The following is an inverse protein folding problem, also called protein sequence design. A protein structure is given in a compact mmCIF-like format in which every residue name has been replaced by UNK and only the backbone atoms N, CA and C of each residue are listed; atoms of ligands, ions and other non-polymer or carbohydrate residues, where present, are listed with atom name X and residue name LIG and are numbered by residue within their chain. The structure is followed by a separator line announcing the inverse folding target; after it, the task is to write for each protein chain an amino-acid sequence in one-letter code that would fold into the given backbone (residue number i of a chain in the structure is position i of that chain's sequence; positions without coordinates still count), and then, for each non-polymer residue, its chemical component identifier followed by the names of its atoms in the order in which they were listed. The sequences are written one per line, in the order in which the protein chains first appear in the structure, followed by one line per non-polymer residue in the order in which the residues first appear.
data_IF_499733994159
#
_entry.id   IF_499733994159
#
_cell.length_a   1.000
_cell.length_b   1.000
_cell.length_c   1.000
_cell.angle_alpha   90.00
_cell.angle_beta   90.00
_cell.angle_gamma   90.00
#
_symmetry.space_group_name_H-M   'P 1'
#
loop_
_entity.id
_entity.type
_entity.pdbx_description
1 polymer ?
#
# COMPACT_ATOMS: atom_id res chain seq x y z
N UNK A 1 17.41 27.72 15.13
CA UNK A 1 16.85 26.11 15.12
C UNK A 1 17.98 25.03 14.30
N UNK A 2 18.79 24.41 14.99
CA UNK A 2 19.28 23.59 14.43
C UNK A 2 18.95 22.36 13.99
N UNK A 3 19.00 22.06 12.64
CA UNK A 3 18.27 20.79 11.51
C UNK A 3 19.74 20.14 11.45
N UNK A 4 20.13 19.28 12.50
CA UNK A 4 21.38 18.42 12.71
C UNK A 4 21.29 18.10 11.16
N UNK A 5 22.28 17.53 10.50
CA UNK A 5 22.82 17.14 9.30
C UNK A 5 22.79 15.56 9.97
N UNK A 6 21.47 14.76 9.35
CA UNK A 6 21.59 13.07 9.57
C UNK A 6 22.23 12.36 8.24
N UNK A 7 23.85 12.73 8.77
CA UNK A 7 24.73 11.40 8.19
C UNK A 7 24.83 10.97 7.29
N UNK A 8 25.50 10.03 6.23
CA UNK A 8 25.45 9.10 5.84
C UNK A 8 24.87 8.03 6.15
N UNK A 9 24.16 7.20 6.17
CA UNK A 9 24.15 5.83 7.23
C UNK A 9 22.76 5.02 6.26
N UNK A 10 23.26 3.67 6.39
CA UNK A 10 22.15 2.35 6.18
C UNK A 10 20.45 2.82 6.83
N UNK A 11 19.66 3.65 6.57
CA UNK A 11 18.10 3.75 7.44
C UNK A 11 17.85 2.42 6.89
N UNK A 12 17.60 2.07 8.31
CA UNK A 12 16.29 0.88 8.54
C UNK A 12 14.90 0.95 7.89
N UNK A 13 13.92 -0.23 7.79
CA UNK A 13 12.76 0.43 7.01
C UNK A 13 11.92 1.18 7.88
N UNK A 14 12.08 1.18 9.15
CA UNK A 14 10.92 2.12 10.27
C UNK A 14 11.54 3.41 10.07
N UNK A 15 12.59 4.08 9.68
CA UNK A 15 13.52 5.31 9.62
C UNK A 15 13.10 5.65 8.67
N UNK A 16 12.95 5.36 7.54
CA UNK A 16 12.24 4.97 5.84
C UNK A 16 10.70 5.72 6.01
N UNK A 17 10.03 4.60 6.84
CA UNK A 17 8.66 5.42 7.34
C UNK A 17 8.90 6.57 8.02
N UNK A 18 9.40 6.82 8.81
CA UNK A 18 8.90 7.99 9.93
C UNK A 18 9.72 9.16 8.59
N UNK A 19 10.61 9.04 7.89
CA UNK A 19 11.25 9.93 7.02
C UNK A 19 10.28 10.39 5.78
N UNK A 20 9.30 8.80 5.57
CA UNK A 20 8.07 9.61 4.14
C UNK A 20 7.46 9.72 5.46
N UNK A 21 6.87 9.81 6.21
CA UNK A 21 6.07 10.67 7.20
C UNK A 21 6.05 11.98 6.81
N UNK A 22 7.47 12.16 7.74
CA UNK A 22 7.70 13.79 7.72
C UNK A 22 8.10 14.31 6.11
N UNK A 23 8.36 14.18 5.18
CA UNK A 23 8.51 14.20 4.01
C UNK A 23 6.60 14.67 3.63
N UNK A 24 5.94 13.97 3.70
CA UNK A 24 4.29 13.90 2.83
C UNK A 24 3.93 14.94 3.92
N UNK A 25 3.84 15.04 4.96
CA UNK A 25 3.82 16.25 5.84
C UNK A 25 4.35 17.80 5.47
N UNK A 26 5.27 17.71 4.68
CA UNK A 26 6.08 18.94 4.03
C UNK A 26 5.21 19.24 2.63
N UNK A 27 4.75 18.00 2.17
CA UNK A 27 4.21 18.23 0.73
C UNK A 27 2.93 18.64 0.38
N UNK A 28 2.54 18.13 1.78
CA UNK A 28 1.24 18.96 2.22
C UNK A 28 0.76 19.72 2.09
N UNK A 29 1.73 20.92 3.06
CA UNK A 29 1.83 22.07 3.08
C UNK A 29 2.58 22.70 1.58
N UNK A 30 3.38 22.57 0.61
CA UNK A 30 3.79 22.91 -0.29
C UNK A 30 5.19 22.02 -0.78
N UNK A 31 4.81 21.99 -2.36
CA UNK A 31 6.08 20.84 -2.57
C UNK A 31 6.80 22.01 -3.25
N UNK A 32 8.12 21.85 -3.32
CA UNK A 32 9.18 22.75 -3.86
C UNK A 32 10.11 21.96 -4.20
N UNK A 33 11.03 22.27 -5.51
CA UNK A 33 12.38 21.58 -5.83
C UNK A 33 13.08 20.97 -4.73
N UNK A 34 13.09 21.44 -3.51
CA UNK A 34 13.89 20.77 -2.61
C UNK A 34 13.62 19.70 -1.82
N UNK A 35 12.45 19.65 -1.74
CA UNK A 35 11.56 18.53 -1.17
C UNK A 35 11.45 17.27 -2.40
N UNK A 36 11.25 17.74 -3.56
CA UNK A 36 11.20 16.97 -4.70
C UNK A 36 12.60 16.26 -4.64
N UNK A 37 13.67 17.04 -4.89
CA UNK A 37 14.94 16.28 -4.68
C UNK A 37 15.32 15.50 -3.49
N UNK A 38 14.95 15.46 -2.15
CA UNK A 38 14.90 14.90 -1.36
C UNK A 38 14.67 13.56 -1.36
N UNK A 39 13.47 13.88 -1.84
CA UNK A 39 12.56 12.31 -2.37
C UNK A 39 12.76 11.46 -3.13
N UNK A 40 13.53 12.07 -4.81
CA UNK A 40 14.89 11.69 -5.46
C UNK A 40 16.23 11.21 -4.85
N UNK A 41 16.80 11.44 -4.15
CA UNK A 41 17.90 11.22 -3.24
C UNK A 41 17.19 10.06 -2.42
N UNK A 42 16.70 10.09 -1.57
CA UNK A 42 15.51 8.97 -0.66
C UNK A 42 15.78 7.79 -1.54
N UNK A 43 15.21 7.84 -2.68
CA UNK A 43 14.46 6.90 -3.69
C UNK A 43 16.20 6.44 -4.32
N UNK A 44 17.26 6.78 -4.57
CA UNK A 44 18.05 6.25 -5.47
C UNK A 44 18.85 5.79 -4.39
N UNK A 45 18.75 6.11 -3.16
CA UNK A 45 19.56 5.36 -2.22
C UNK A 45 18.54 4.40 -1.03
N UNK A 46 17.40 3.60 -1.37
CA UNK A 46 16.42 3.08 -1.18
C UNK A 46 15.61 1.86 -1.65
N UNK A 47 16.27 1.55 -2.56
CA UNK A 47 15.57 1.27 -4.04
C UNK A 47 14.59 -0.28 -3.10
N UNK A 48 15.62 -0.44 -2.26
CA UNK A 48 14.62 -1.57 -2.05
C UNK A 48 13.51 -1.20 -0.84
N UNK A 49 13.21 -0.36 -0.73
CA UNK A 49 12.33 0.40 0.35
C UNK A 49 11.06 1.21 -0.65
N UNK A 50 11.63 1.93 -1.61
CA UNK A 50 10.68 2.15 -2.51
C UNK A 50 10.46 1.61 -3.71
N UNK A 51 11.52 0.85 -4.17
CA UNK A 51 11.15 -0.22 -5.58
C UNK A 51 11.85 -1.43 -4.96
N UNK A 52 11.12 -2.54 -4.19
CA UNK A 52 11.73 -3.98 -3.63
C UNK A 52 11.31 -4.52 -4.88
N UNK A 53 12.77 -5.20 -5.26
CA UNK A 53 12.40 -6.31 -6.07
C UNK A 53 11.49 -7.18 -5.81
N UNK A 54 10.72 -7.19 -6.86
CA UNK A 54 9.78 -8.69 -7.04
C UNK A 54 10.05 -9.67 -6.19
N UNK A 55 9.96 -10.00 -5.32
CA UNK A 55 10.25 -11.04 -4.54
C UNK A 55 10.49 -12.46 -5.27
N UNK A 56 11.81 -13.06 -5.55
CA UNK A 56 12.37 -14.19 -6.00
C UNK A 56 11.44 -15.33 -5.24
N UNK A 57 11.05 -16.08 -6.65
CA UNK A 57 10.22 -17.41 -6.59
C UNK A 57 10.59 -17.56 -4.85
N UNK A 58 9.79 -18.03 -3.98
CA UNK A 58 10.22 -18.44 -2.61
C UNK A 58 11.09 -19.52 -2.20
N UNK A 59 12.37 -19.28 -1.83
CA UNK A 59 12.85 -20.13 -1.15
C UNK A 59 12.81 -20.31 0.21
N UNK A 60 12.74 -21.81 0.81
CA UNK A 60 11.82 -21.79 1.87
C UNK A 60 12.39 -21.60 3.05
N UNK A 61 12.03 -20.82 3.84
CA UNK A 61 12.09 -19.79 5.19
C UNK A 61 10.87 -20.21 5.87
N UNK A 62 11.23 -21.51 6.70
CA UNK A 62 10.57 -22.23 7.39
C UNK A 62 10.07 -20.91 8.84
N UNK A 63 8.90 -21.21 9.39
CA UNK A 63 9.09 -20.62 10.98
C UNK A 63 8.55 -19.16 11.18
N UNK A 64 7.79 -19.22 11.34
CA UNK A 64 6.31 -18.74 12.45
C UNK A 64 4.86 -18.41 12.28
N UNK A 65 4.52 -19.80 13.17
CA UNK A 65 3.14 -20.10 13.39
C UNK A 65 2.39 -19.41 12.04
N UNK A 66 1.53 -20.96 11.41
CA UNK A 66 0.10 -20.82 10.67
C UNK A 66 -0.72 -19.97 11.42
N UNK A 67 -1.07 -18.80 10.79
CA UNK A 67 -2.01 -17.94 11.00
C UNK A 67 -3.33 -19.15 9.95
N UNK A 68 -3.89 -19.50 10.61
CA UNK A 68 -4.97 -20.42 9.52
C UNK A 68 -5.52 -19.21 8.41
N UNK A 69 -4.72 -19.82 7.23
CA UNK A 69 -5.67 -18.84 5.95
C UNK A 69 -7.23 -19.52 6.29
N UNK A 70 -7.50 -18.43 6.53
CA UNK A 70 -9.11 -18.42 6.31
C UNK A 70 -9.89 -17.90 5.53
N UNK A 71 -9.33 -17.75 4.41
CA UNK A 71 -9.31 -17.21 2.76
C UNK A 71 -9.41 -17.79 1.66
N UNK A 72 -9.77 -18.07 0.97
CA UNK A 72 -9.77 -18.91 -0.58
C UNK A 72 -8.93 -18.80 -0.79
N UNK A 73 -8.03 -19.91 -1.32
CA UNK A 73 -6.47 -19.55 -1.82
C UNK A 73 -6.33 -19.01 -3.17
N UNK A 74 -7.45 -18.14 -3.81
CA UNK A 74 -7.31 -17.18 -4.61
C UNK A 74 -7.30 -15.74 -3.64
N UNK A 75 -7.54 -15.61 -2.58
CA UNK A 75 -7.29 -14.74 -2.05
C UNK A 75 -6.14 -14.63 -1.33
N UNK A 76 -5.59 -15.75 -0.51
CA UNK A 76 -4.36 -15.68 0.08
C UNK A 76 -3.53 -15.61 -0.55
N UNK A 77 -3.32 -15.63 -2.36
CA UNK A 77 -2.63 -15.74 -2.97
C UNK A 77 -1.77 -14.35 -2.53
N UNK A 78 -2.49 -13.52 -2.38
CA UNK A 78 -2.42 -11.56 -2.13
C UNK A 78 -1.81 -11.44 -0.89
N UNK A 79 -1.49 -12.35 0.12
CA UNK A 79 -0.95 -11.90 1.23
C UNK A 79 0.55 -11.53 1.52
N UNK A 80 1.29 -12.03 0.65
CA UNK A 80 2.82 -11.07 0.63
C UNK A 80 3.22 -9.82 0.09
N UNK A 81 2.09 -9.31 -0.94
CA UNK A 81 1.76 -8.51 -1.38
C UNK A 81 1.50 -6.95 -0.48
N UNK A 82 0.12 -7.75 -0.10
CA UNK A 82 -0.36 -7.11 1.36
C UNK A 82 0.74 -6.83 2.54
N UNK A 83 1.04 -7.71 2.91
CA UNK A 83 2.14 -7.66 3.81
C UNK A 83 3.16 -6.94 3.67
N UNK A 84 3.99 -6.50 1.97
CA UNK A 84 4.86 -5.82 2.08
C UNK A 84 4.33 -4.36 1.81
N UNK A 85 3.28 -4.03 1.84
CA UNK A 85 2.38 -2.31 1.90
C UNK A 85 2.20 -1.94 3.05
N UNK A 86 1.65 -2.85 3.77
CA UNK A 86 0.88 -2.80 5.44
C UNK A 86 1.72 -3.19 6.54
N UNK A 87 1.40 -2.45 7.98
CA UNK A 87 2.34 -3.11 8.75
C UNK A 87 1.34 -4.33 9.21
N UNK A 88 2.25 -5.25 9.68
CA UNK A 88 1.89 -6.39 10.80
C UNK A 88 0.46 -7.20 11.00
N UNK A 89 0.45 -5.85 12.05
CA UNK A 89 -1.26 -6.00 12.57
C UNK A 89 -2.11 -5.55 11.86
N UNK A 90 -2.09 -5.14 10.44
CA UNK A 90 -2.93 -4.61 9.59
C UNK A 90 -3.35 -5.76 8.41
N UNK A 91 -2.01 -6.77 8.46
CA UNK A 91 -2.21 -7.37 7.17
C UNK A 91 -3.55 -8.34 7.14
N UNK A 92 -3.79 -8.48 8.36
CA UNK A 92 -5.49 -9.81 8.69
C UNK A 92 -6.81 -8.74 8.05
N UNK A 93 -6.46 -7.71 8.45
CA UNK A 93 -7.88 -6.24 8.45
C UNK A 93 -7.70 -6.21 7.02
N UNK A 94 -6.39 -5.88 5.85
CA UNK A 94 -6.60 -5.73 4.44
C UNK A 94 -6.55 -6.98 4.28
N UNK A 95 -6.40 -8.15 4.19
CA UNK A 95 -6.75 -9.74 3.50
C UNK A 95 -8.35 -9.75 3.56
N UNK A 96 -9.27 -9.28 4.64
CA UNK A 96 -10.81 -9.07 5.09
C UNK A 96 -11.17 -8.85 4.24
N UNK A 97 -10.32 -7.76 4.15
CA UNK A 97 -11.59 -6.21 3.18
C UNK A 97 -11.28 -7.01 1.89
N UNK A 98 -9.92 -7.03 1.04
CA UNK A 98 -9.94 -7.89 0.15
C UNK A 98 -10.33 -8.94 -0.27
N UNK A 99 -10.48 -9.66 0.46
CA UNK A 99 -12.16 -10.99 0.34
C UNK A 99 -13.41 -10.82 -0.10
N UNK A 100 -13.58 -9.82 0.82
CA UNK A 100 -15.70 -9.26 0.65
C UNK A 100 -15.34 -8.24 -0.48
N UNK A 101 -14.25 -7.02 -0.76
CA UNK A 101 -14.62 -6.68 -2.06
C UNK A 101 -14.67 -6.97 -3.00
N UNK A 102 -13.67 -8.27 -3.57
CA UNK A 102 -13.54 -9.19 -4.32
C UNK A 102 -14.32 -10.23 -4.24
N UNK A 103 -15.59 -10.61 -3.41
CA UNK A 103 -16.10 -11.72 -3.31
C UNK A 103 -15.76 -12.61 -3.39
N UNK A 104 -14.54 -13.21 -2.74
CA UNK A 104 -13.48 -13.94 -2.32
C UNK A 104 -12.95 -14.68 -3.34
N UNK A 105 -12.93 -13.99 -4.70
CA UNK A 105 -12.16 -14.65 -5.45
C UNK A 105 -10.89 -14.02 -6.20
N UNK A 106 -10.24 -13.01 -5.54
CA UNK A 106 -9.21 -12.21 -5.29
C UNK A 106 -8.99 -11.83 -7.03
N UNK A 107 -9.78 -11.76 -7.69
CA UNK A 107 -9.42 -11.09 -9.28
C UNK A 107 -9.06 -9.56 -8.78
N UNK A 108 -8.39 -9.21 -9.52
CA UNK A 108 -7.37 -7.67 -9.91
C UNK A 108 -8.57 -7.28 -11.19
N UNK A 109 -8.68 -7.54 -11.41
CA UNK A 109 -9.76 -7.05 -12.96
C UNK A 109 -10.96 -6.92 -12.13
N UNK A 110 -11.50 -7.42 -10.72
CA UNK A 110 -13.18 -7.38 -10.29
C UNK A 110 -13.53 -5.52 -10.78
N UNK A 111 -14.14 -5.76 -11.15
CA UNK A 111 -14.71 -4.30 -11.82
C UNK A 111 -16.75 -4.87 -11.32
N UNK A 112 -16.99 -3.56 -10.89
CA UNK A 112 -18.67 -3.19 -10.09
C UNK A 112 -18.83 -2.96 -11.39
N UNK A 113 -20.10 -3.70 -11.96
CA UNK A 113 -20.93 -2.72 -13.08
C UNK A 113 -21.75 -2.05 -12.83
N UNK A 114 -21.99 -1.55 -11.08
CA UNK A 114 -23.07 -0.30 -10.96
C UNK A 114 -22.40 0.91 -10.40
N UNK A 115 -21.04 0.89 -10.38
CA UNK A 115 -20.35 2.05 -10.15
C UNK A 115 -18.97 1.56 -10.43
N UNK A 116 -18.22 2.97 -10.22
CA UNK A 116 -16.53 3.24 -10.51
C UNK A 116 -15.85 1.81 -9.61
N UNK A 117 -16.21 1.13 -8.57
CA UNK A 117 -15.11 0.07 -7.85
C UNK A 117 -14.53 -0.79 -8.82
N UNK A 118 -13.26 -0.70 -8.68
CA UNK A 118 -12.37 -1.88 -9.11
C UNK A 118 -11.17 -2.28 -8.88
N UNK A 119 -10.31 -3.07 -9.00
CA UNK A 119 -9.46 -3.57 -8.36
C UNK A 119 -9.22 -4.58 -7.10
N UNK A 120 -8.63 -5.24 -6.55
CA UNK A 120 -8.57 -5.88 -5.45
C UNK A 120 -9.54 -4.96 -3.71
N UNK A 121 -9.34 -4.07 -3.68
CA UNK A 121 -9.76 -3.04 -2.72
C UNK A 121 -10.72 -2.27 -3.11
N UNK A 122 -11.56 -2.79 -4.64
CA UNK A 122 -12.76 -1.90 -5.06
C UNK A 122 -12.96 -0.22 -5.20
N UNK A 123 -11.55 0.47 -5.52
CA UNK A 123 -11.82 1.65 -5.28
C UNK A 123 -12.76 2.44 -6.62
N UNK A 124 -13.39 3.42 -5.44
CA UNK A 124 -14.31 4.20 -6.66
C UNK A 124 -13.16 5.34 -7.05
N UNK A 125 -13.44 5.69 -8.29
CA UNK A 125 -12.51 7.08 -9.18
C UNK A 125 -12.52 8.07 -8.49
N UNK A 126 -12.93 8.50 -7.69
CA UNK A 126 -12.88 9.59 -6.77
C UNK A 126 -11.83 9.08 -5.79
N UNK A 127 -12.02 8.33 -5.21
CA UNK A 127 -11.06 8.20 -3.91
C UNK A 127 -9.64 7.39 -4.41
N UNK A 128 -9.86 6.93 -6.14
CA UNK A 128 -8.46 6.44 -6.56
C UNK A 128 -7.78 7.85 -6.83
N UNK A 129 -8.36 8.59 -7.22
CA UNK A 129 -7.85 10.03 -7.76
C UNK A 129 -7.53 10.95 -6.60
N UNK A 130 -8.08 10.76 -5.31
CA UNK A 130 -7.56 11.50 -4.26
C UNK A 130 -5.85 10.70 -3.34
N UNK A 131 -5.89 9.78 -3.77
CA UNK A 131 -4.33 9.36 -3.78
C UNK A 131 -3.25 9.48 -4.75
N UNK A 132 -2.28 10.31 -4.19
CA UNK A 132 -1.00 10.59 -5.06
C UNK A 132 -0.54 9.81 -5.97
N UNK A 133 -0.24 10.90 -7.12
CA UNK A 133 0.20 9.75 -8.55
C UNK A 133 1.20 8.40 -8.12
N UNK A 134 2.15 9.59 -7.45
CA UNK A 134 3.48 8.85 -6.94
C UNK A 134 2.92 7.78 -6.42
N UNK A 135 2.08 7.45 -5.56
CA UNK A 135 1.93 5.66 -5.34
C UNK A 135 0.88 5.08 -5.91
N UNK A 136 -0.01 5.58 -6.75
CA UNK A 136 -0.78 4.67 -7.81
C UNK A 136 0.05 4.32 -9.03
N UNK A 137 0.91 4.97 -9.67
CA UNK A 137 1.85 5.28 -10.66
C UNK A 137 0.67 5.45 -11.94
N UNK A 138 0.09 5.87 -11.66
CA UNK A 138 -1.32 6.57 -12.48
C UNK A 138 -2.69 6.67 -12.25
N UNK A 139 -3.51 7.31 -13.30
CA UNK A 139 -4.84 8.03 -12.84
C UNK A 139 -5.64 6.62 -12.76
N UNK A 140 -6.64 7.14 -12.54
CA UNK A 140 -8.05 6.00 -12.66
C UNK A 140 -8.45 5.57 -14.51
N UNK A 141 -8.27 6.57 -14.99
CA UNK A 141 -8.30 6.32 -16.24
C UNK A 141 -7.28 5.70 -17.46
N UNK A 142 -5.95 6.03 -16.79
CA UNK A 142 -4.64 4.80 -17.63
C UNK A 142 -4.89 3.51 -17.12
N UNK A 143 -6.46 2.55 -16.22
CA UNK A 143 -6.20 1.47 -15.92
C UNK A 143 -5.15 1.16 -14.83
N UNK A 144 -4.95 1.92 -14.53
CA UNK A 144 -3.63 1.31 -13.45
C UNK A 144 -4.21 0.40 -11.68
N UNK A 145 -5.58 1.44 -11.69
CA UNK A 145 -6.64 0.79 -10.71
C UNK A 145 -7.10 -0.69 -10.51
N UNK A 146 -6.39 -1.27 -11.55
CA UNK A 146 -6.75 -2.73 -11.82
C UNK A 146 -5.35 -3.34 -11.90
N UNK A 147 -3.55 -2.68 -11.88
CA UNK A 147 -2.76 -3.37 -11.05
C UNK A 147 -2.52 -3.76 -9.45
N UNK A 148 -2.21 -4.84 -9.59
CA UNK A 148 -2.36 -5.18 -8.16
C UNK A 148 -1.48 -4.41 -6.60
N UNK A 149 -0.18 -4.42 -7.40
CA UNK A 149 0.42 -3.55 -6.51
C UNK A 149 -0.24 -1.94 -6.30
N UNK A 150 -0.32 -1.21 -7.37
CA UNK A 150 -0.74 0.15 -7.15
C UNK A 150 -1.94 -0.10 -6.23
N UNK A 151 -3.13 -1.20 -6.49
CA UNK A 151 -4.13 -1.23 -5.82
C UNK A 151 -3.59 -1.51 -4.22
N UNK A 152 -2.89 -2.50 -3.89
CA UNK A 152 -2.64 -2.67 -2.28
C UNK A 152 -1.72 -1.59 -1.72
N UNK A 153 -1.00 -0.68 -2.63
CA UNK A 153 -0.10 0.79 -2.48
C UNK A 153 -1.41 1.65 -2.17
N UNK A 154 -1.99 1.65 -2.62
CA UNK A 154 -2.97 3.00 -2.49
C UNK A 154 -4.19 2.34 -1.83
N UNK A 155 -4.21 1.11 -0.88
CA UNK A 155 -4.98 0.81 0.09
C UNK A 155 -4.07 1.22 1.41
N UNK A 156 -3.07 0.90 1.24
CA UNK A 156 -1.74 1.26 2.35
C UNK A 156 -1.87 2.55 2.54
N UNK A 157 -2.09 3.42 1.64
CA UNK A 157 -1.79 4.86 2.32
C UNK A 157 -2.97 5.34 2.68
N UNK A 158 -4.32 5.00 1.84
CA UNK A 158 -5.58 5.49 2.84
C UNK A 158 -5.51 5.11 4.07
N UNK A 159 -4.91 3.91 4.31
CA UNK A 159 -5.00 3.11 5.84
C UNK A 159 -4.31 3.78 6.79
N UNK A 160 -3.15 4.58 6.40
CA UNK A 160 -2.18 5.72 7.27
C UNK A 160 -2.98 7.13 7.29
N UNK A 161 -3.30 7.60 6.22
CA UNK A 161 -3.68 8.77 5.91
C UNK A 161 -4.96 9.18 6.27
N UNK A 162 -6.15 8.23 6.81
CA UNK A 162 -7.81 8.27 6.75
C UNK A 162 -8.32 7.30 7.46
N UNK A 163 -7.60 6.13 7.66
CA UNK A 163 -7.93 5.01 8.35
C UNK A 163 -8.51 4.35 7.23
N UNK A 164 -9.53 3.37 7.63
CA UNK A 164 -10.39 2.26 6.94
C UNK A 164 -11.59 2.69 6.34
N UNK A 165 -11.88 4.26 6.62
CA UNK A 165 -12.77 4.88 6.44
C UNK A 165 -13.90 4.61 5.06
N UNK A 166 -12.94 3.76 4.20
CA UNK A 166 -13.11 4.71 2.43
C UNK A 166 -13.87 3.36 1.86
N UNK A 167 -13.83 2.12 2.99
CA UNK A 167 -14.80 0.57 2.44
C UNK A 167 -15.51 0.83 3.76
N UNK A 168 -16.83 0.72 2.36
CA UNK A 168 -18.18 0.11 3.55
C UNK A 168 -18.00 -1.81 4.41
N UNK A 169 -17.32 -2.58 3.94
CA UNK A 169 -16.94 -3.38 4.27
C UNK A 169 -15.87 -3.77 5.65
N UNK A 170 -15.34 -2.47 5.89
CA UNK A 170 -14.14 -2.67 6.97
C UNK A 170 -15.18 -2.59 8.48
N UNK A 171 -16.71 -2.69 8.11
CA UNK A 171 -17.37 -3.23 9.39
C UNK A 171 -17.38 -4.37 9.75
N UNK A 172 -16.90 -5.31 9.06
CA UNK A 172 -17.03 -6.27 8.80
C UNK A 172 -15.74 -7.44 9.31
N UNK A 173 -14.21 -6.39 9.28
CA UNK A 173 -13.12 -6.42 9.32
C UNK A 173 -13.12 -5.92 10.56
N UNK A 174 -13.54 -5.22 11.59
CA UNK A 174 -12.49 -4.86 12.56
C UNK A 174 -12.37 -5.71 13.89
N UNK A 175 -10.82 -5.78 14.31
CA UNK A 175 -10.25 -6.53 15.60
C UNK A 175 -9.87 -7.41 14.94
N UNK A 176 -8.88 -7.59 13.72
CA UNK A 176 -8.36 -8.44 13.02
C UNK A 176 -6.85 -8.34 12.97
#
# INVERSE_FOLDING_TARGET
MLFSSVSAQAHTRDELDEWMLAWVAQADISINDRLSESLVDMRSRHLWYFDPPAPAPPHTHTTTRRASSTWSGNVEQWRPLVAAHFAAAKVNTAMCILNHETGGTGDPNAKNDRSSAAGLFQFLRGTWNSVPLSVTGGSYDSGRVYNPEANVAAAAWLQINSGWGQGTVYRLCRGL
#
